data_IF_401786729763
#
_entry.id   IF_401786729763
#
_cell.length_a   1.000
_cell.length_b   1.000
_cell.length_c   1.000
_cell.angle_alpha   90.00
_cell.angle_beta   90.00
_cell.angle_gamma   90.00
#
_symmetry.space_group_name_H-M   'P 1'
#
loop_
_entity.id
_entity.type
_entity.pdbx_description
1 polymer ?
#
# COMPACT_ATOMS: atom_id res chain seq x y z
N UNK A 1 -28.36 58.93 -34.15
CA UNK A 1 -27.55 57.25 -34.05
C UNK A 1 -26.58 57.19 -32.75
N UNK A 2 -25.52 58.23 -32.16
CA UNK A 2 -24.87 57.99 -31.32
C UNK A 2 -24.79 57.22 -30.01
N UNK A 3 -26.33 57.78 -29.64
CA UNK A 3 -26.49 57.29 -28.25
C UNK A 3 -26.81 55.93 -27.93
N UNK A 4 -27.37 55.21 -29.50
CA UNK A 4 -27.76 53.52 -29.02
C UNK A 4 -26.10 53.06 -29.34
N UNK A 5 -25.38 53.35 -29.64
CA UNK A 5 -23.96 52.97 -29.99
C UNK A 5 -23.39 53.07 -28.32
N UNK A 6 -23.37 54.06 -27.66
CA UNK A 6 -23.09 54.58 -26.42
C UNK A 6 -23.90 53.14 -25.16
N UNK A 7 -24.92 53.20 -25.64
CA UNK A 7 -26.15 52.16 -24.72
C UNK A 7 -25.39 50.36 -25.12
N UNK A 8 -25.14 49.80 -26.39
CA UNK A 8 -24.81 48.81 -26.99
C UNK A 8 -23.29 48.31 -26.38
N UNK A 9 -22.31 49.49 -26.63
CA UNK A 9 -21.08 49.02 -26.21
C UNK A 9 -20.76 49.11 -24.27
N UNK A 10 -21.67 49.54 -23.45
CA UNK A 10 -21.72 49.82 -22.24
C UNK A 10 -22.53 48.47 -21.65
N UNK A 11 -23.46 47.79 -22.09
CA UNK A 11 -24.06 46.87 -22.42
C UNK A 11 -22.99 45.22 -22.43
N UNK A 12 -22.52 45.29 -23.49
CA UNK A 12 -21.38 44.40 -24.03
C UNK A 12 -20.56 44.23 -23.21
N UNK A 13 -19.93 45.41 -22.18
CA UNK A 13 -18.65 45.21 -21.12
C UNK A 13 -19.49 44.73 -19.64
N UNK A 14 -20.66 44.40 -19.72
CA UNK A 14 -21.54 43.88 -18.56
C UNK A 14 -21.62 42.77 -18.83
N UNK A 15 -22.00 41.98 -20.17
CA UNK A 15 -22.33 41.15 -20.62
C UNK A 15 -20.67 39.93 -20.51
N UNK A 16 -19.90 40.85 -20.99
CA UNK A 16 -18.36 40.50 -21.14
C UNK A 16 -18.02 40.22 -19.48
N UNK A 17 -17.85 41.13 -18.94
CA UNK A 17 -17.67 41.07 -17.54
C UNK A 17 -18.35 39.89 -16.59
N UNK A 18 -19.46 39.95 -16.41
CA UNK A 18 -20.26 38.81 -16.09
C UNK A 18 -19.65 37.20 -16.53
N UNK A 19 -19.02 37.09 -17.86
CA UNK A 19 -18.53 36.03 -18.28
C UNK A 19 -16.91 35.97 -17.92
N UNK A 20 -16.35 36.78 -17.67
CA UNK A 20 -15.07 36.43 -17.04
C UNK A 20 -15.17 35.92 -15.63
N UNK A 21 -16.24 36.65 -14.58
CA UNK A 21 -16.32 36.25 -13.05
C UNK A 21 -16.55 34.89 -13.42
N UNK A 22 -17.65 34.23 -14.14
CA UNK A 22 -18.12 33.06 -13.92
C UNK A 22 -17.34 32.28 -14.22
N UNK A 23 -16.42 32.52 -15.32
CA UNK A 23 -14.88 31.74 -15.52
C UNK A 23 -14.16 31.10 -14.38
N UNK A 24 -13.79 32.57 -13.73
CA UNK A 24 -12.94 32.83 -12.80
C UNK A 24 -13.83 32.10 -11.85
N UNK A 25 -14.66 31.70 -10.74
CA UNK A 25 -15.49 31.38 -10.18
C UNK A 25 -15.51 29.62 -10.57
N UNK A 26 -15.98 29.22 -11.69
CA UNK A 26 -16.14 27.98 -11.80
C UNK A 26 -14.89 27.45 -11.72
N UNK A 27 -13.72 27.75 -12.02
CA UNK A 27 -12.53 26.91 -11.71
C UNK A 27 -12.14 26.68 -10.71
N UNK A 28 -12.38 26.97 -9.61
CA UNK A 28 -11.93 26.43 -8.32
C UNK A 28 -12.79 26.11 -7.19
N UNK A 29 -13.86 25.18 -7.64
CA UNK A 29 -14.32 24.46 -6.58
C UNK A 29 -14.14 23.41 -6.92
N UNK A 30 -13.46 23.08 -7.77
CA UNK A 30 -13.25 21.35 -8.13
C UNK A 30 -11.45 20.99 -7.37
N UNK A 31 -10.74 22.12 -6.98
CA UNK A 31 -9.73 22.22 -6.98
C UNK A 31 -9.09 22.15 -5.11
N UNK A 32 -10.38 22.87 -4.83
CA UNK A 32 -10.32 22.75 -3.18
C UNK A 32 -10.65 21.33 -2.71
N UNK A 33 -11.57 20.93 -3.43
CA UNK A 33 -11.84 19.26 -2.84
C UNK A 33 -10.85 18.57 -3.33
N UNK A 34 -10.12 18.66 -4.57
CA UNK A 34 -8.56 17.61 -4.59
C UNK A 34 -7.62 18.22 -3.62
N UNK A 35 -6.81 18.69 -3.41
CA UNK A 35 -6.06 19.72 -2.26
C UNK A 35 -6.53 18.79 -1.04
N UNK A 36 -7.51 18.70 -0.61
CA UNK A 36 -7.85 17.88 0.46
C UNK A 36 -7.80 16.66 0.81
N UNK A 37 -8.47 15.82 -0.86
CA UNK A 37 -7.95 14.49 -1.00
C UNK A 37 -6.70 13.70 -0.88
N UNK A 38 -5.60 14.91 -1.74
CA UNK A 38 -4.03 14.48 -1.70
C UNK A 38 -3.82 14.83 -0.67
N UNK A 39 -3.70 15.85 0.42
CA UNK A 39 -3.47 15.87 1.88
C UNK A 39 -3.74 15.00 2.46
N UNK A 40 -5.35 14.41 2.68
CA UNK A 40 -5.53 13.63 3.43
C UNK A 40 -4.71 12.20 2.96
N UNK A 41 -4.42 11.86 1.70
CA UNK A 41 -4.28 10.29 1.34
C UNK A 41 -2.55 10.17 1.65
N UNK A 42 -2.07 11.74 1.91
CA UNK A 42 -0.04 11.89 2.62
C UNK A 42 -0.29 11.43 4.21
N UNK A 43 -1.24 12.07 4.62
CA UNK A 43 -1.46 12.01 6.23
C UNK A 43 -1.60 10.48 6.46
N UNK A 44 -2.49 9.92 5.69
CA UNK A 44 -2.82 8.10 5.80
C UNK A 44 -2.04 7.52 5.65
N UNK A 45 -0.50 7.68 4.16
CA UNK A 45 0.33 7.07 4.00
C UNK A 45 1.67 7.24 5.39
N UNK A 46 1.69 8.42 6.00
CA UNK A 46 2.46 8.60 7.06
C UNK A 46 1.71 7.81 8.52
N UNK A 47 0.71 7.85 8.68
CA UNK A 47 0.56 7.42 10.10
C UNK A 47 0.37 5.91 9.91
N UNK A 48 -0.30 5.39 8.49
CA UNK A 48 0.71 3.66 8.07
C UNK A 48 2.19 3.49 8.35
N UNK A 49 2.87 4.18 8.33
CA UNK A 49 4.34 4.20 7.67
C UNK A 49 4.65 3.75 9.42
N UNK A 50 4.53 5.31 10.29
CA UNK A 50 4.54 5.60 11.79
C UNK A 50 4.22 3.76 12.22
N UNK A 51 3.29 3.59 11.87
CA UNK A 51 2.26 1.97 12.55
C UNK A 51 3.79 1.13 12.64
N UNK A 52 4.05 0.91 11.09
CA UNK A 52 4.93 0.21 10.44
C UNK A 52 6.28 -0.29 11.57
N UNK A 53 6.92 1.30 11.45
CA UNK A 53 8.29 1.23 12.05
C UNK A 53 7.90 0.91 13.50
N UNK A 54 6.82 1.50 14.34
CA UNK A 54 6.74 0.91 15.66
C UNK A 54 6.41 -0.83 16.01
N UNK A 55 6.06 -1.53 15.03
CA UNK A 55 5.82 -2.62 15.25
C UNK A 55 7.29 -3.16 14.45
N UNK A 56 8.21 -2.85 13.85
CA UNK A 56 9.37 -3.38 13.89
C UNK A 56 10.22 -3.10 14.90
N UNK A 57 10.30 -1.63 15.44
CA UNK A 57 10.68 -1.78 16.32
C UNK A 57 10.65 -2.63 18.01
N UNK A 58 9.35 -2.85 18.13
CA UNK A 58 9.15 -3.53 18.81
C UNK A 58 9.27 -4.80 18.72
N UNK A 59 9.27 -5.67 17.30
CA UNK A 59 10.10 -6.66 16.98
C UNK A 59 11.45 -6.76 17.36
N UNK A 60 12.60 -5.43 17.04
CA UNK A 60 14.03 -5.47 17.22
C UNK A 60 14.16 -5.74 18.75
N UNK A 61 13.33 -5.10 19.61
CA UNK A 61 13.91 -4.89 21.17
C UNK A 61 13.53 -6.13 21.77
N UNK A 62 12.01 -6.76 20.89
CA UNK A 62 11.96 -8.18 21.40
C UNK A 62 13.44 -9.71 21.35
N UNK A 63 13.75 -9.09 19.81
CA UNK A 63 15.04 -10.17 19.37
C UNK A 63 15.81 -9.66 19.81
N UNK A 64 16.01 -8.71 20.74
CA UNK A 64 17.43 -8.40 21.76
C UNK A 64 17.65 -9.56 22.83
N UNK A 65 16.49 -9.28 23.24
CA UNK A 65 16.05 -10.51 24.01
C UNK A 65 17.12 -11.85 23.66
N UNK A 66 18.08 -12.55 24.89
CA UNK A 66 18.43 -13.77 24.33
C UNK A 66 17.99 -14.54 24.40
N UNK A 67 17.28 -14.82 25.65
CA UNK A 67 15.94 -15.89 25.99
C UNK A 67 15.24 -15.88 24.94
N UNK A 68 14.46 -14.48 24.09
CA UNK A 68 13.65 -14.72 23.09
C UNK A 68 14.22 -15.56 22.26
N UNK A 69 15.58 -14.93 21.72
CA UNK A 69 16.44 -15.80 20.57
C UNK A 69 16.11 -17.29 20.73
N UNK A 70 16.66 -17.63 21.92
CA UNK A 70 16.73 -19.08 22.02
C UNK A 70 15.17 -19.58 21.97
N UNK A 71 14.30 -19.11 22.70
CA UNK A 71 12.48 -19.68 22.21
C UNK A 71 12.69 -20.04 20.88
N UNK A 72 12.65 -18.49 20.03
CA UNK A 72 12.50 -19.13 18.44
C UNK A 72 13.48 -19.76 17.69
N UNK A 73 14.51 -19.75 18.12
CA UNK A 73 15.36 -21.27 17.69
C UNK A 73 15.38 -22.05 17.96
N UNK A 74 14.48 -22.76 19.10
CA UNK A 74 13.77 -24.09 19.18
C UNK A 74 12.49 -24.20 18.61
N UNK A 75 11.55 -23.27 18.48
CA UNK A 75 10.54 -23.38 17.70
C UNK A 75 10.15 -23.15 16.15
N UNK A 76 11.24 -22.72 15.80
CA UNK A 76 11.29 -22.52 14.01
C UNK A 76 12.61 -23.01 13.90
N UNK A 77 13.39 -23.38 13.90
CA UNK A 77 14.20 -23.89 13.67
C UNK A 77 14.98 -25.58 14.12
N UNK A 78 14.55 -26.09 15.30
CA UNK A 78 15.02 -27.17 15.91
C UNK A 78 16.17 -26.97 16.57
N UNK A 79 16.63 -25.90 17.17
CA UNK A 79 17.94 -25.11 17.48
C UNK A 79 18.22 -26.34 18.75
N UNK A 80 18.95 -26.94 19.32
CA UNK A 80 19.43 -27.91 20.20
C UNK A 80 20.88 -27.16 21.01
N UNK A 81 21.31 -26.57 22.20
CA UNK A 81 22.50 -26.89 22.73
C UNK A 81 23.62 -27.44 22.19
N UNK A 82 24.84 -27.02 22.20
CA UNK A 82 25.81 -27.18 22.11
C UNK A 82 25.89 -28.70 23.55
N UNK A 83 26.40 -29.87 22.85
CA UNK A 83 26.20 -31.08 24.28
C UNK A 83 25.35 -32.12 24.35
N UNK A 84 24.25 -31.81 24.09
CA UNK A 84 23.20 -32.17 24.03
C UNK A 84 22.45 -33.16 22.95
N UNK A 85 22.48 -34.72 22.68
CA UNK A 85 21.78 -34.96 21.92
C UNK A 85 20.60 -35.08 21.64
N UNK A 86 20.08 -34.82 20.21
CA UNK A 86 18.70 -34.52 20.02
C UNK A 86 18.08 -36.02 19.57
N UNK A 87 17.23 -36.32 20.29
CA UNK A 87 16.33 -37.44 19.58
C UNK A 87 15.24 -36.99 18.80
N UNK A 88 15.57 -37.50 17.43
CA UNK A 88 14.19 -37.06 16.61
C UNK A 88 13.39 -38.32 16.18
N UNK A 89 12.44 -37.71 17.03
CA UNK A 89 11.49 -39.95 16.31
C UNK A 89 11.38 -39.65 14.81
N UNK A 90 12.20 -40.56 14.31
CA UNK A 90 11.52 -40.72 12.75
C UNK A 90 10.33 -41.67 12.49
N UNK A 91 8.95 -41.08 12.72
CA UNK A 91 8.04 -42.50 12.62
C UNK A 91 8.56 -42.52 10.83
N UNK A 92 8.51 -44.22 10.91
CA UNK A 92 8.40 -44.91 9.75
C UNK A 92 7.57 -44.04 8.69
N UNK A 93 7.97 -43.54 7.46
CA UNK A 93 7.76 -42.74 6.60
C UNK A 93 6.60 -43.54 5.92
N UNK A 94 5.53 -43.09 5.64
CA UNK A 94 4.72 -43.40 4.96
C UNK A 94 4.84 -44.18 3.85
N UNK A 95 5.20 -45.29 3.79
CA UNK A 95 5.95 -45.65 2.06
C UNK A 95 5.48 -44.84 0.83
N UNK A 96 6.70 -44.45 0.24
CA UNK A 96 6.89 -43.66 -0.90
C UNK A 96 6.02 -44.24 -1.59
N UNK A 97 5.27 -42.55 -1.86
CA UNK A 97 3.79 -42.79 -2.92
C UNK A 97 4.36 -43.10 -4.08
N UNK A 98 4.47 -44.07 -4.96
CA UNK A 98 5.31 -44.16 -6.42
C UNK A 98 4.50 -42.82 -6.84
N UNK A 99 5.15 -41.93 -7.31
CA UNK A 99 5.03 -40.67 -7.88
C UNK A 99 4.78 -41.29 -9.79
N UNK A 100 3.62 -41.01 -10.31
CA UNK A 100 3.83 -41.45 -11.77
C UNK A 100 5.17 -40.77 -12.37
N UNK A 101 5.23 -41.56 -13.32
CA UNK A 101 6.24 -41.02 -14.52
C UNK A 101 5.58 -39.57 -15.02
N UNK A 102 5.77 -38.48 -15.07
CA UNK A 102 4.75 -37.39 -15.45
C UNK A 102 4.33 -36.09 -14.27
N UNK A 103 4.92 -35.94 -13.40
CA UNK A 103 4.14 -34.99 -11.96
C UNK A 103 5.88 -34.02 -12.36
N UNK A 104 5.11 -32.67 -12.15
CA UNK A 104 3.78 -32.21 -12.48
C UNK A 104 3.78 -31.96 -14.09
N UNK A 105 2.66 -32.45 -14.19
CA UNK A 105 2.07 -32.34 -16.12
C UNK A 105 2.90 -31.49 -16.82
N UNK A 106 3.35 -32.08 -17.70
CA UNK A 106 3.69 -31.77 -18.89
C UNK A 106 2.37 -31.32 -19.70
N UNK A 107 2.17 -29.95 -19.65
CA UNK A 107 1.48 -29.03 -19.77
C UNK A 107 2.22 -28.84 -21.34
N UNK A 108 1.82 -29.55 -22.57
CA UNK A 108 2.31 -28.85 -23.75
C UNK A 108 1.35 -27.98 -23.79
N UNK A 109 2.09 -26.67 -24.31
CA UNK A 109 1.56 -25.51 -24.88
C UNK A 109 1.29 -25.62 -26.43
N UNK A 110 0.58 -25.40 -27.21
CA UNK A 110 0.74 -25.76 -28.53
C UNK A 110 0.19 -26.90 -29.09
N UNK A 111 -1.08 -27.42 -29.16
CA UNK A 111 -1.24 -28.15 -30.53
C UNK A 111 -2.44 -27.35 -30.62
#
# INVERSE_FOLDING_TARGET
MALRHRRLVTTMGLVAGSGVVAFVVSFPVRDILDQRAETRASLDRQAALDEQIDRTRQRIDRLEDPEEIRRLARERYGWVPPGVESYRVITPSAAAVPLPYGWPLLVDPIS
#
